data_IF_046092650600
#
_entry.id   IF_046092650600
#
_cell.length_a   1.000
_cell.length_b   1.000
_cell.length_c   1.000
_cell.angle_alpha   90.00
_cell.angle_beta   90.00
_cell.angle_gamma   90.00
#
_symmetry.space_group_name_H-M   'P 1'
#
loop_
_entity.id
_entity.type
_entity.pdbx_description
1 polymer ?
#
# COMPACT_ATOMS: atom_id res chain seq x y z
N UNK A 1 8.60 6.70 -10.94
CA UNK A 1 8.59 6.50 -9.13
C UNK A 1 8.96 4.85 -9.57
N UNK A 2 7.72 4.18 -9.52
CA UNK A 2 7.73 2.50 -9.73
C UNK A 2 7.35 2.12 -11.76
N UNK A 3 8.36 1.36 -12.29
CA UNK A 3 8.10 0.97 -13.20
C UNK A 3 7.92 -0.80 -13.16
N UNK A 4 7.06 -1.24 -13.46
CA UNK A 4 6.99 -2.78 -13.74
C UNK A 4 7.32 -2.92 -15.29
N UNK A 5 7.94 -3.99 -15.41
CA UNK A 5 7.89 -4.26 -16.99
C UNK A 5 7.98 -6.10 -17.28
N UNK A 6 7.13 -6.09 -17.99
CA UNK A 6 6.84 -8.24 -17.85
C UNK A 6 7.20 -8.83 -16.83
N UNK A 7 6.41 -8.43 -15.52
CA UNK A 7 6.85 -9.17 -14.48
C UNK A 7 6.00 -10.25 -14.10
N UNK A 8 6.51 -11.24 -14.33
CA UNK A 8 5.52 -12.81 -13.84
C UNK A 8 6.23 -13.37 -12.66
N UNK A 9 4.96 -14.07 -11.57
CA UNK A 9 5.49 -14.38 -10.02
C UNK A 9 4.68 -15.79 -10.16
N UNK A 10 5.68 -16.49 -9.10
CA UNK A 10 4.44 -17.96 -9.18
C UNK A 10 4.89 -17.69 -7.04
N UNK A 11 3.88 -18.72 -7.12
CA UNK A 11 3.08 -18.95 -5.76
C UNK A 11 3.14 -20.46 -5.24
N UNK A 12 4.17 -21.47 -4.53
CA UNK A 12 3.64 -22.77 -4.23
C UNK A 12 3.85 -23.21 -5.91
N UNK A 13 4.53 -23.04 -6.98
CA UNK A 13 4.69 -23.69 -8.10
C UNK A 13 3.40 -22.95 -9.18
N UNK A 14 2.89 -22.27 -8.86
CA UNK A 14 1.67 -21.76 -9.49
C UNK A 14 1.91 -20.50 -10.27
N UNK A 15 2.03 -20.24 -11.55
CA UNK A 15 1.90 -18.71 -11.75
C UNK A 15 1.03 -17.81 -11.85
N UNK A 16 1.21 -16.77 -10.85
CA UNK A 16 0.24 -15.84 -10.52
C UNK A 16 0.02 -14.59 -11.58
N UNK A 17 1.22 -13.95 -11.50
CA UNK A 17 1.42 -12.77 -12.04
C UNK A 17 2.07 -13.14 -13.41
N UNK A 18 1.49 -13.07 -14.85
CA UNK A 18 1.71 -13.31 -16.04
C UNK A 18 1.75 -12.20 -16.84
N UNK A 19 3.21 -11.51 -16.41
CA UNK A 19 3.60 -10.46 -17.67
C UNK A 19 3.07 -8.79 -16.92
N UNK A 20 2.87 -8.45 -16.13
CA UNK A 20 2.15 -7.22 -15.36
C UNK A 20 3.05 -5.61 -16.09
N UNK A 21 2.71 -5.20 -16.37
CA UNK A 21 2.92 -3.58 -17.20
C UNK A 21 2.33 -2.78 -16.03
N UNK A 22 3.12 -2.15 -15.96
CA UNK A 22 2.55 -0.83 -14.84
C UNK A 22 3.62 0.52 -14.46
N UNK A 23 3.39 1.79 -14.67
CA UNK A 23 3.90 2.93 -14.24
C UNK A 23 3.41 3.58 -13.58
N UNK A 24 3.90 4.21 -12.22
CA UNK A 24 3.10 4.90 -11.41
C UNK A 24 4.21 6.28 -11.35
N UNK A 25 4.31 7.17 -11.80
CA UNK A 25 4.46 8.55 -11.18
C UNK A 25 4.34 9.26 -9.95
N UNK A 26 5.25 10.21 -8.60
CA UNK A 26 5.09 10.94 -8.49
C UNK A 26 4.23 12.08 -8.52
N UNK A 27 3.43 11.93 -7.16
CA UNK A 27 2.02 12.60 -6.85
C UNK A 27 0.73 11.81 -7.49
N UNK A 28 0.75 10.95 -8.19
CA UNK A 28 -0.39 10.11 -8.80
C UNK A 28 -1.18 8.96 -7.61
N UNK A 29 -1.84 8.77 -8.10
CA UNK A 29 -2.83 7.93 -7.50
C UNK A 29 -3.71 6.93 -8.42
N UNK A 30 -3.08 5.42 -7.97
CA UNK A 30 -3.47 4.47 -9.00
C UNK A 30 -4.16 3.13 -8.22
N UNK A 31 -5.07 2.60 -8.53
CA UNK A 31 -6.51 2.01 -8.27
C UNK A 31 -6.27 0.72 -9.13
N UNK A 32 -6.10 -0.66 -8.52
CA UNK A 32 -5.83 -1.78 -9.24
C UNK A 32 -7.17 -2.66 -8.51
N UNK A 33 -7.98 -2.73 -9.16
CA UNK A 33 -9.54 -3.52 -9.13
C UNK A 33 -9.36 -4.20 -9.94
N UNK A 34 -10.00 -5.70 -9.27
CA UNK A 34 -10.28 -7.28 -10.42
C UNK A 34 -10.95 -7.91 -9.40
N UNK A 35 -11.32 -8.77 -9.58
CA UNK A 35 -11.70 -10.07 -9.20
C UNK A 35 -10.95 -10.81 -7.93
N UNK A 36 -11.74 -11.56 -6.90
CA UNK A 36 -10.75 -12.35 -6.17
C UNK A 36 -9.95 -13.32 -6.84
N UNK A 37 -8.76 -13.24 -6.35
CA UNK A 37 -7.75 -14.37 -7.14
C UNK A 37 -7.29 -13.96 -8.07
N UNK A 38 -7.56 -12.49 -8.74
CA UNK A 38 -6.97 -12.08 -10.16
C UNK A 38 -5.29 -11.46 -9.77
N UNK A 39 -4.38 -12.15 -8.46
CA UNK A 39 -3.19 -11.36 -8.41
C UNK A 39 -2.66 -10.24 -7.66
N UNK A 40 -3.40 -9.51 -7.37
CA UNK A 40 -3.55 -8.30 -6.39
C UNK A 40 -3.05 -8.23 -5.27
N UNK A 41 -3.10 -8.98 -4.56
CA UNK A 41 -2.24 -9.48 -3.06
C UNK A 41 -1.19 -9.72 -3.41
N UNK A 42 -0.93 -10.72 -4.54
CA UNK A 42 0.51 -10.78 -5.17
C UNK A 42 0.98 -10.06 -5.31
N UNK A 43 0.52 -9.34 -6.70
CA UNK A 43 1.47 -7.83 -6.69
C UNK A 43 2.35 -7.18 -5.66
N UNK A 44 0.88 -6.66 -4.73
CA UNK A 44 1.65 -6.23 -3.31
C UNK A 44 2.80 -6.57 -2.78
N UNK A 45 3.07 -8.06 -2.81
CA UNK A 45 3.42 -8.84 -1.95
C UNK A 45 5.06 -9.18 -2.33
N UNK A 46 5.13 -8.84 -3.87
CA UNK A 46 5.98 -8.92 -4.85
C UNK A 46 6.74 -8.14 -4.61
N UNK A 47 6.04 -6.49 -4.63
CA UNK A 47 6.86 -5.41 -4.77
C UNK A 47 7.19 -5.07 -3.25
N UNK A 48 6.81 -5.39 -2.33
CA UNK A 48 7.11 -5.37 -1.00
C UNK A 48 8.10 -6.62 -0.36
N UNK A 49 8.87 -7.63 -1.64
CA UNK A 49 9.70 -8.32 -1.33
C UNK A 49 9.16 -9.70 -0.19
N UNK A 50 7.82 -9.92 0.12
CA UNK A 50 7.97 -11.28 0.35
C UNK A 50 8.58 -12.51 -0.04
N UNK A 51 9.13 -13.35 1.20
CA UNK A 51 9.85 -14.39 0.42
C UNK A 51 9.49 -15.80 -0.05
N UNK A 52 7.75 -15.44 0.11
CA UNK A 52 6.76 -17.05 -0.30
C UNK A 52 6.87 -16.75 -2.13
N UNK A 53 7.14 -15.54 -2.80
CA UNK A 53 6.65 -15.00 -4.24
C UNK A 53 7.66 -15.09 -4.81
N UNK A 54 8.05 -15.92 -5.99
CA UNK A 54 9.35 -16.23 -6.54
C UNK A 54 9.04 -15.57 -7.72
N UNK A 55 9.88 -14.13 -8.07
CA UNK A 55 9.79 -13.82 -9.56
C UNK A 55 10.55 -14.51 -10.62
N UNK A 56 9.76 -14.78 -11.72
CA UNK A 56 10.27 -15.77 -12.74
C UNK A 56 11.29 -15.04 -13.56
N UNK A 57 10.19 -14.10 -14.02
CA UNK A 57 10.86 -13.04 -15.67
C UNK A 57 9.87 -11.23 -14.92
N UNK A 58 11.03 -10.66 -15.72
CA UNK A 58 10.44 -9.17 -15.59
C UNK A 58 11.15 -8.61 -15.10
N UNK A 59 11.14 -6.93 -15.18
CA UNK A 59 11.74 -5.66 -14.57
C UNK A 59 10.97 -5.00 -13.78
N UNK A 60 11.65 -4.63 -12.21
CA UNK A 60 10.74 -3.81 -11.47
C UNK A 60 11.70 -2.79 -10.91
N UNK A 61 11.62 -1.40 -11.24
CA UNK A 61 12.47 -0.68 -10.67
C UNK A 61 12.04 0.56 -10.00
N UNK A 62 12.15 0.68 -8.78
CA UNK A 62 11.99 1.40 -8.01
C UNK A 62 13.19 3.21 -7.89
N UNK A 63 12.54 4.31 -8.21
CA UNK A 63 13.67 5.43 -8.17
C UNK A 63 15.08 5.20 -8.62
N UNK A 64 15.05 4.46 -10.02
CA UNK A 64 16.03 4.35 -10.77
C UNK A 64 16.89 2.54 -10.13
N UNK A 65 16.62 2.35 -8.89
CA UNK A 65 17.26 1.08 -8.28
C UNK A 65 15.98 -0.19 -8.82
N UNK A 66 16.76 -1.88 -8.80
CA UNK A 66 16.30 -2.35 -8.84
C UNK A 66 15.39 -2.97 -8.05
N UNK A 67 14.43 -2.87 -8.14
CA UNK A 67 13.74 -3.33 -6.45
C UNK A 67 13.99 -4.98 -6.18
N UNK A 68 13.81 -6.00 -7.07
CA UNK A 68 13.87 -6.94 -7.18
C UNK A 68 15.56 -7.46 -6.22
N UNK A 69 16.61 -7.03 -6.75
CA UNK A 69 17.85 -7.24 -5.72
C UNK A 69 17.76 -7.02 -4.38
N UNK A 70 16.54 -5.85 -4.14
CA UNK A 70 16.26 -5.75 -2.73
C UNK A 70 15.63 -6.45 -1.90
N UNK A 71 16.06 -7.00 -0.56
CA UNK A 71 15.47 -7.25 0.63
C UNK A 71 14.43 -6.40 1.29
N UNK A 72 13.35 -7.05 1.89
CA UNK A 72 12.21 -6.25 1.98
C UNK A 72 12.65 -5.15 2.65
N UNK A 73 13.71 -5.40 4.19
CA UNK A 73 13.67 -4.14 4.98
C UNK A 73 14.21 -2.92 4.26
N UNK A 74 15.15 -2.92 3.18
CA UNK A 74 15.90 -1.99 2.26
C UNK A 74 14.82 -1.44 1.46
N UNK A 75 13.75 -2.68 0.98
CA UNK A 75 12.39 -1.59 0.21
C UNK A 75 11.58 -1.03 0.81
N UNK A 76 11.38 -0.95 2.72
CA UNK A 76 11.00 -0.08 3.42
C UNK A 76 11.64 0.98 3.93
N UNK A 77 13.21 0.78 3.82
CA UNK A 77 14.58 2.28 3.73
C UNK A 77 14.05 3.26 2.56
N UNK A 78 13.88 2.44 1.94
CA UNK A 78 13.84 3.10 -0.14
C UNK A 78 12.66 3.88 0.13
N UNK A 79 11.34 3.88 0.78
CA UNK A 79 10.30 3.97 1.36
C UNK A 79 9.07 3.45 0.55
N UNK A 80 8.92 2.07 0.00
CA UNK A 80 7.62 1.78 0.52
C UNK A 80 7.24 1.23 1.63
N UNK A 81 5.54 1.43 1.56
CA UNK A 81 4.86 1.11 2.65
C UNK A 81 4.08 0.14 2.24
N UNK A 82 3.50 -0.44 2.99
CA UNK A 82 2.29 -1.74 3.12
C UNK A 82 1.24 -1.78 3.91
N UNK A 83 0.06 -0.91 3.90
CA UNK A 83 -1.27 -1.26 4.50
C UNK A 83 -1.81 -2.85 4.20
N UNK A 84 -1.25 -3.76 5.62
CA UNK A 84 -1.53 -5.02 5.32
C UNK A 84 -3.44 -5.20 5.14
N UNK A 85 -3.73 -6.28 4.30
CA UNK A 85 -5.22 -6.39 4.67
C UNK A 85 -5.45 -6.90 6.36
N UNK A 86 -5.03 -7.62 6.84
CA UNK A 86 -4.70 -7.72 8.15
C UNK A 86 -3.13 -7.35 9.22
N UNK A 87 -3.44 -6.09 9.69
CA UNK A 87 -2.51 -5.82 10.12
C UNK A 87 -1.85 -6.89 11.25
N UNK A 88 -0.48 -6.91 11.21
CA UNK A 88 0.13 -7.72 12.19
C UNK A 88 0.67 -6.75 13.45
N UNK A 89 -0.31 -8.19 14.55
CA UNK A 89 0.38 -7.59 16.21
C UNK A 89 1.47 -8.01 16.44
N UNK A 90 1.91 -7.12 17.07
CA UNK A 90 3.43 -7.15 17.76
C UNK A 90 3.48 -7.22 19.89
N UNK A 91 3.11 -8.07 20.01
CA UNK A 91 2.63 -8.18 21.58
C UNK A 91 4.39 -8.10 22.01
N UNK A 92 4.21 -7.25 23.21
CA UNK A 92 5.40 -6.51 24.16
C UNK A 92 6.04 -5.30 23.39
N UNK A 93 5.91 -4.53 22.21
CA UNK A 93 6.22 -3.83 21.31
C UNK A 93 5.41 -2.76 21.09
N UNK A 94 5.50 -1.46 22.23
CA UNK A 94 4.49 -0.26 22.01
C UNK A 94 4.77 0.12 20.66
N UNK A 95 3.68 0.67 20.16
CA UNK A 95 3.35 1.60 19.04
C UNK A 95 4.80 2.83 18.59
N UNK A 96 5.34 3.50 19.69
CA UNK A 96 6.21 4.34 19.83
C UNK A 96 7.28 3.98 19.80
N UNK A 97 7.84 2.98 20.61
CA UNK A 97 9.06 2.36 20.23
C UNK A 97 9.16 1.88 18.76
N UNK A 98 8.00 0.83 18.42
CA UNK A 98 8.26 0.60 16.84
C UNK A 98 8.71 1.47 15.83
N UNK A 99 7.77 2.43 16.24
CA UNK A 99 7.83 4.17 15.24
C UNK A 99 8.95 4.81 15.38
N UNK A 100 9.70 4.83 16.37
CA UNK A 100 11.21 5.54 16.54
C UNK A 100 12.42 4.81 16.32
N UNK A 101 11.77 3.06 16.67
CA UNK A 101 13.21 2.21 15.43
C UNK A 101 13.03 2.21 14.54
N UNK A 102 11.70 2.35 13.75
CA UNK A 102 11.80 2.33 12.40
C UNK A 102 12.26 3.44 11.48
N UNK A 103 11.80 4.67 12.28
CA UNK A 103 11.97 5.59 11.98
C UNK A 103 13.68 6.37 12.04
N UNK A 104 14.23 5.70 12.99
CA UNK A 104 15.65 6.12 13.05
C UNK A 104 16.55 4.99 12.29
N UNK A 105 16.29 3.79 12.11
CA UNK A 105 17.02 2.99 10.75
C UNK A 105 16.86 3.40 9.25
N UNK A 106 15.78 4.27 9.10
CA UNK A 106 15.07 4.94 8.01
C UNK A 106 16.46 5.95 7.29
N UNK A 107 17.01 7.01 8.89
CA UNK A 107 17.35 7.97 8.73
C UNK A 107 18.93 7.31 8.59
N UNK A 108 19.15 5.94 9.21
CA UNK A 108 20.55 5.53 8.89
C UNK A 108 20.57 5.23 7.85
N UNK A 109 20.05 4.26 7.48
CA UNK A 109 19.93 4.39 6.29
C UNK A 109 20.36 5.40 4.92
N UNK A 110 19.56 6.59 5.05
CA UNK A 110 19.35 7.63 4.35
C UNK A 110 21.24 8.69 4.59
N UNK A 111 21.91 7.95 5.41
CA UNK A 111 22.78 8.99 6.47
C UNK A 111 22.76 9.94 7.26
N UNK A 112 21.28 10.20 7.95
CA UNK A 112 21.23 11.26 8.70
C UNK A 112 21.03 10.66 10.54
N UNK A 113 21.23 11.39 11.05
CA UNK A 113 21.34 10.69 12.46
C UNK A 113 20.16 10.73 12.83
N UNK A 114 20.07 9.59 14.20
CA UNK A 114 18.60 9.64 14.71
C UNK A 114 18.09 10.60 15.39
N UNK A 115 17.04 10.71 15.42
CA UNK A 115 16.01 11.84 16.23
C UNK A 115 16.58 11.85 17.94
N UNK A 116 16.74 12.80 18.00
CA UNK A 116 16.66 13.36 19.50
C UNK A 116 15.64 13.06 19.83
N UNK A 117 15.45 12.82 21.31
CA UNK A 117 13.84 12.15 21.69
C UNK A 117 12.92 13.10 21.87
N UNK A 118 13.46 14.54 22.20
CA UNK A 118 12.63 15.15 22.28
C UNK A 118 11.82 15.80 21.16
N UNK A 119 12.86 15.58 20.00
CA UNK A 119 12.24 16.05 18.78
C UNK A 119 11.56 14.87 17.79
N UNK A 120 11.49 13.49 18.63
CA UNK A 120 10.95 12.90 18.03
C UNK A 120 9.49 12.77 18.61
N UNK A 121 9.16 13.40 19.70
CA UNK A 121 8.31 13.49 20.45
C UNK A 121 7.21 14.18 19.87
N UNK A 122 7.98 15.32 19.72
CA UNK A 122 7.34 16.32 19.11
C UNK A 122 6.54 16.35 17.61
N UNK A 123 7.18 15.13 16.98
CA UNK A 123 7.25 15.24 15.14
C UNK A 123 5.98 14.16 15.41
N UNK A 124 5.65 12.78 16.79
CA UNK A 124 4.89 12.24 17.16
C UNK A 124 3.33 12.85 17.30
N UNK A 125 3.60 13.65 18.13
CA UNK A 125 2.76 14.42 18.48
C UNK A 125 1.34 15.01 17.02
N UNK A 126 2.45 16.09 16.72
CA UNK A 126 2.61 16.60 14.84
C UNK A 126 1.55 15.68 13.92
N UNK A 127 2.03 14.29 13.97
CA UNK A 127 1.58 13.16 13.54
C UNK A 127 0.32 12.68 13.79
N UNK A 128 -0.06 12.34 15.02
CA UNK A 128 -1.08 12.17 15.84
C UNK A 128 -2.34 12.89 15.45
N UNK A 129 -1.92 14.21 15.66
CA UNK A 129 -3.11 15.91 15.26
C UNK A 129 -3.54 15.15 13.85
N UNK A 130 -2.77 15.22 12.99
CA UNK A 130 -2.90 15.45 11.16
C UNK A 130 -3.77 14.19 11.09
N UNK A 131 -3.35 12.90 11.41
CA UNK A 131 -4.27 11.88 11.14
C UNK A 131 -5.38 11.33 12.13
N UNK A 132 -5.51 12.57 13.56
CA UNK A 132 -6.82 11.82 14.45
C UNK A 132 -6.36 10.70 15.62
N UNK A 133 -5.67 10.55 15.65
CA UNK A 133 -5.59 9.04 16.51
C UNK A 133 -5.26 9.31 18.13
N UNK A 134 -6.01 8.72 18.73
CA UNK A 134 -5.74 8.65 20.27
C UNK A 134 -4.16 8.89 20.49
N UNK A 135 -3.63 9.52 21.87
CA UNK A 135 -2.33 9.51 21.85
C UNK A 135 -2.81 8.22 23.32
N UNK A 136 -3.45 7.16 23.69
CA UNK A 136 -3.55 5.77 23.93
C UNK A 136 -3.07 5.27 23.57
N UNK A 137 -3.00 5.01 22.26
CA UNK A 137 -2.77 3.77 21.61
C UNK A 137 -0.85 3.72 21.11
N UNK A 138 -0.36 4.50 21.42
CA UNK A 138 0.94 4.85 21.58
C UNK A 138 1.62 4.24 22.47
N UNK A 139 0.97 4.07 23.94
CA UNK A 139 1.96 3.18 24.81
C UNK A 139 1.70 1.52 25.18
N UNK A 140 0.25 1.26 24.01
CA UNK A 140 -0.24 -0.21 23.65
C UNK A 140 1.14 -0.60 22.94
N UNK A 141 1.34 -1.91 22.94
CA UNK A 141 1.61 -3.03 21.97
C UNK A 141 0.82 -2.78 20.91
N UNK A 142 1.83 -2.70 19.42
CA UNK A 142 1.43 -2.72 18.23
C UNK A 142 0.29 -3.46 17.55
N UNK A 143 -0.74 -3.02 17.64
CA UNK A 143 -2.42 -3.45 16.97
C UNK A 143 -3.05 -4.48 17.92
N UNK A 144 -2.27 -4.87 19.20
CA UNK A 144 -2.63 -5.98 20.13
C UNK A 144 -4.38 -5.18 20.47
N UNK A 145 -4.80 -6.57 20.23
CA UNK A 145 -6.34 -6.30 21.03
C UNK A 145 -6.92 -5.07 20.40
N UNK A 146 -6.54 -3.92 19.77
CA UNK A 146 -7.17 -2.91 18.68
C UNK A 146 -7.87 -3.68 18.31
N UNK A 147 -9.41 -2.68 18.09
CA UNK A 147 -10.68 -3.21 16.99
C UNK A 147 -9.90 -2.98 15.51
N UNK A 148 -10.51 -3.40 14.84
CA UNK A 148 -10.48 -3.32 12.71
C UNK A 148 -10.12 -1.79 12.87
N UNK A 149 -11.14 -1.16 13.21
CA UNK A 149 -10.79 0.36 13.08
C UNK A 149 -9.77 1.27 13.55
N UNK A 150 -9.39 0.56 14.72
CA UNK A 150 -7.86 1.22 15.56
C UNK A 150 -6.62 0.91 14.84
N UNK A 151 -6.58 -0.79 14.64
CA UNK A 151 -5.84 -1.22 13.20
C UNK A 151 -5.38 -0.32 12.14
N UNK A 152 -6.74 0.02 11.73
CA UNK A 152 -6.59 0.57 10.38
C UNK A 152 -5.71 2.12 10.58
N UNK A 153 -6.45 2.91 11.20
CA UNK A 153 -6.35 4.39 12.04
C UNK A 153 -4.77 4.27 12.37
N UNK A 154 -4.09 3.13 12.61
CA UNK A 154 -2.55 2.97 13.51
C UNK A 154 -1.48 2.85 12.08
N UNK A 155 -2.60 1.95 11.12
CA UNK A 155 -1.56 1.96 10.00
C UNK A 155 -1.30 3.25 9.44
N UNK A 156 -2.61 3.88 9.25
CA UNK A 156 -2.38 5.38 8.96
C UNK A 156 -1.18 6.16 9.28
N UNK A 157 -1.29 6.30 10.83
CA UNK A 157 -0.59 6.90 11.35
C UNK A 157 0.67 6.60 11.33
N UNK A 158 1.29 5.32 11.18
CA UNK A 158 2.70 4.72 11.01
C UNK A 158 2.94 5.51 9.28
N UNK A 159 2.00 5.29 8.50
CA UNK A 159 2.64 5.89 7.16
C UNK A 159 2.61 7.50 7.31
N UNK A 160 1.89 8.01 8.22
CA UNK A 160 2.13 9.46 8.06
C UNK A 160 3.39 9.78 9.19
N UNK A 161 4.25 9.03 10.07
CA UNK A 161 5.65 9.11 10.56
C UNK A 161 6.78 8.61 9.48
N UNK A 162 6.23 7.42 8.96
CA UNK A 162 7.36 7.15 8.26
C UNK A 162 7.54 7.80 7.01
N UNK A 163 6.86 8.41 6.47
CA UNK A 163 6.78 9.61 5.11
C UNK A 163 7.02 8.35 4.12
N UNK A 164 6.39 7.62 3.06
CA UNK A 164 6.76 6.71 2.49
C UNK A 164 6.92 7.68 0.70
N UNK A 165 7.66 7.19 0.21
CA UNK A 165 7.75 7.69 -1.03
C UNK A 165 6.21 6.95 -1.83
N UNK A 166 5.67 5.54 -1.62
CA UNK A 166 5.25 4.68 -2.24
C UNK A 166 4.26 3.81 -1.07
N UNK A 167 3.31 4.33 -0.87
CA UNK A 167 2.11 3.47 -0.38
C UNK A 167 1.71 2.62 -0.97
N UNK A 168 1.44 1.68 -0.45
CA UNK A 168 0.35 0.36 -1.38
C UNK A 168 -0.52 -0.02 -0.49
N UNK A 169 -1.92 0.30 -0.43
CA UNK A 169 -3.23 -0.41 0.64
C UNK A 169 -3.87 -1.11 0.19
N UNK A 170 -3.44 -2.43 0.76
CA UNK A 170 -4.02 -3.42 0.27
C UNK A 170 -5.50 -4.03 0.96
N UNK A 171 -6.27 -3.70 -0.13
CA UNK A 171 -8.06 -4.01 0.41
C UNK A 171 -8.03 -3.86 2.39
N UNK A 172 -7.56 -1.95 2.20
CA UNK A 172 -7.30 -1.18 3.90
C UNK A 172 -8.77 -0.99 4.04
N UNK A 173 -10.12 -1.14 3.22
CA UNK A 173 -11.56 -0.90 3.54
C UNK A 173 -12.27 -2.05 4.03
N UNK A 174 -11.66 -3.36 3.79
CA UNK A 174 -12.25 -4.44 4.39
C UNK A 174 -12.51 -4.57 5.59
N UNK A 175 -13.83 -5.02 5.69
CA UNK A 175 -13.83 -4.91 8.01
C UNK A 175 -14.43 -3.63 8.73
N UNK A 176 -14.23 -2.71 7.63
CA UNK A 176 -14.50 -1.03 7.98
C UNK A 176 -15.95 -0.58 8.06
N UNK A 177 -16.26 -0.34 8.87
CA UNK A 177 -17.75 0.82 8.84
C UNK A 177 -17.32 2.33 7.90
N UNK A 178 -18.52 2.89 7.67
CA UNK A 178 -18.40 4.10 6.93
C UNK A 178 -17.61 4.90 7.67
N UNK A 179 -18.00 5.46 8.99
CA UNK A 179 -17.19 6.12 9.81
C UNK A 179 -15.15 5.83 9.72
N UNK A 180 -15.16 4.39 10.19
CA UNK A 180 -13.83 4.56 9.72
C UNK A 180 -13.22 4.38 8.49
N UNK A 181 -13.99 3.85 7.53
CA UNK A 181 -13.38 3.97 6.23
C UNK A 181 -13.08 5.44 5.47
N UNK A 182 -13.88 6.49 6.11
CA UNK A 182 -13.87 8.09 5.86
C UNK A 182 -12.90 8.79 6.61
N UNK A 183 -12.42 8.13 7.76
CA UNK A 183 -11.85 8.46 8.48
C UNK A 183 -10.45 7.80 7.91
N UNK A 184 -10.03 6.98 7.70
CA UNK A 184 -8.79 6.17 6.51
C UNK A 184 -8.61 7.04 6.03
N UNK A 185 -9.21 7.12 5.06
CA UNK A 185 -9.10 7.81 3.34
C UNK A 185 -9.12 9.00 3.51
N UNK A 186 -9.59 9.84 4.45
CA UNK A 186 -9.03 11.45 4.92
C UNK A 186 -7.84 11.27 5.42
N UNK A 187 -7.20 10.67 6.23
CA UNK A 187 -5.83 10.21 6.57
C UNK A 187 -4.97 10.02 5.56
N UNK A 188 -5.30 9.05 4.29
CA UNK A 188 -4.44 8.89 3.48
C UNK A 188 -4.51 10.51 2.37
N UNK A 189 -5.64 10.77 2.40
CA UNK A 189 -5.45 11.94 1.30
C UNK A 189 -5.33 13.31 1.85
N UNK A 190 -4.55 13.50 3.25
CA UNK A 190 -3.80 14.37 4.29
C UNK A 190 -2.11 14.39 3.85
N UNK A 191 -1.88 13.43 3.90
CA UNK A 191 -0.72 12.85 3.22
C UNK A 191 -0.47 12.54 1.50
N UNK A 192 -1.09 12.73 1.27
CA UNK A 192 -0.82 12.85 -0.58
C UNK A 192 0.07 14.29 -0.80
N UNK A 193 1.03 14.16 -1.19
CA UNK A 193 2.01 14.79 -1.90
C UNK A 193 2.14 14.81 -3.33
N UNK A 194 3.26 15.89 -4.17
CA UNK A 194 4.02 15.36 -5.25
C UNK A 194 4.62 14.54 -5.41
N UNK A 195 5.32 14.49 -4.26
CA UNK A 195 6.35 13.95 -4.51
C UNK A 195 6.00 12.37 -3.99
N UNK A 196 5.26 12.04 -3.53
CA UNK A 196 4.88 10.33 -2.85
C UNK A 196 4.08 9.83 -3.78
N UNK A 197 3.89 8.99 -4.00
CA UNK A 197 2.16 8.21 -4.83
C UNK A 197 1.86 6.80 -4.22
N UNK A 198 0.97 7.03 -4.26
CA UNK A 198 -0.45 5.93 -3.93
C UNK A 198 -0.90 5.07 -4.46
N UNK A 199 -0.80 3.29 -4.32
CA UNK A 199 -1.59 2.64 -5.06
C UNK A 199 -2.84 1.67 -4.01
N UNK A 200 -3.67 2.08 -4.58
CA UNK A 200 -4.93 1.51 -3.89
C UNK A 200 -5.00 0.29 -4.47
N UNK A 201 -5.21 -0.89 -3.59
CA UNK A 201 -5.64 -2.12 -3.97
C UNK A 201 -7.21 -2.47 -3.00
N UNK A 202 -8.09 -2.40 -4.28
CA UNK A 202 -9.77 -2.83 -3.60
C UNK A 202 -10.60 -3.67 -4.78
N UNK A 203 -11.19 -4.24 -4.35
CA UNK A 203 -12.40 -4.29 -5.41
C UNK A 203 -14.21 -4.11 -4.85
N UNK A 204 -13.69 -2.94 -4.11
CA UNK A 204 -15.19 -1.68 -3.75
C UNK A 204 -14.59 -0.28 -3.77
N UNK A 205 -15.37 0.33 -4.76
CA UNK A 205 -15.69 1.50 -5.69
C UNK A 205 -15.58 2.66 -4.03
N UNK A 206 -16.46 2.22 -3.08
CA UNK A 206 -16.83 3.09 -1.72
C UNK A 206 -15.36 3.84 -1.59
N UNK A 207 -14.46 3.04 -1.43
CA UNK A 207 -13.16 3.87 -0.72
C UNK A 207 -13.06 4.47 -2.23
N UNK A 208 -12.55 4.10 -3.23
CA UNK A 208 -12.25 5.41 -4.04
C UNK A 208 -13.31 6.76 -4.61
N UNK A 209 -14.41 6.36 -4.28
CA UNK A 209 -14.86 7.51 -4.10
C UNK A 209 -14.34 8.63 -2.81
N UNK A 210 -13.70 8.28 -1.81
CA UNK A 210 -13.00 8.74 -1.25
C UNK A 210 -11.36 9.13 -1.65
N UNK A 211 -10.67 8.41 -1.95
CA UNK A 211 -9.08 8.56 -2.22
C UNK A 211 -9.46 8.26 -3.88
N UNK A 212 -10.00 9.63 -4.20
CA UNK A 212 -10.23 9.37 -5.73
C UNK A 212 -8.47 9.15 -7.01
N UNK A 213 -8.65 8.08 -7.80
CA UNK A 213 -7.44 7.68 -8.14
C UNK A 213 -7.70 8.61 -9.61
N UNK A 214 -6.17 8.49 -9.82
CA UNK A 214 -5.84 9.16 -11.25
C UNK A 214 -6.12 8.41 -12.51
N UNK A 215 -5.40 7.30 -12.00
CA UNK A 215 -5.20 5.86 -13.05
C UNK A 215 -5.90 4.68 -12.56
N UNK A 216 -6.83 3.90 -13.10
CA UNK A 216 -7.49 2.50 -12.70
C UNK A 216 -6.92 1.46 -13.33
N UNK A 217 -6.19 0.29 -12.78
CA UNK A 217 -5.98 -0.96 -13.69
C UNK A 217 -6.93 -1.78 -13.47
N UNK A 218 -7.67 -3.05 -14.07
CA UNK A 218 -8.09 -4.06 -14.10
C UNK A 218 -7.00 -4.72 -14.59
N UNK A 219 -7.17 -6.31 -13.19
CA UNK A 219 -5.87 -6.85 -12.61
C UNK A 219 -6.99 -8.17 -13.16
N UNK A 220 -6.61 -8.60 -14.20
CA UNK A 220 -7.31 -10.02 -14.40
C UNK A 220 -6.60 -11.83 -14.72
N UNK A 221 -6.79 -12.61 -13.93
CA UNK A 221 -5.95 -13.49 -14.51
C UNK A 221 -4.23 -13.39 -14.39
N UNK A 222 -3.80 -12.08 -13.71
CA UNK A 222 -2.29 -12.45 -13.46
C UNK A 222 -2.13 -11.04 -14.52
N UNK A 223 -3.00 -10.58 -15.34
CA UNK A 223 -2.77 -9.46 -16.54
C UNK A 223 -3.39 -8.18 -16.22
N UNK A 224 -2.57 -7.11 -16.51
CA UNK A 224 -3.32 -5.96 -16.57
C UNK A 224 -4.18 -6.25 -17.73
N UNK A 225 -5.32 -5.71 -17.79
CA UNK A 225 -6.69 -6.08 -19.11
C UNK A 225 -6.62 -5.12 -19.72
N UNK A 226 -6.87 -3.59 -18.88
CA UNK A 226 -7.23 -2.40 -19.35
C UNK A 226 -6.63 -1.77 -17.80
N UNK A 227 -6.82 -0.34 -18.66
CA UNK A 227 -6.30 1.25 -17.90
C UNK A 227 -6.80 1.95 -18.39
N UNK A 228 -7.42 2.81 -17.28
CA UNK A 228 -8.22 4.43 -17.85
C UNK A 228 -8.45 5.08 -16.56
N UNK A 229 -8.45 6.10 -16.51
CA UNK A 229 -9.20 6.78 -15.49
C UNK A 229 -10.36 6.56 -14.84
N UNK A 230 -10.72 7.52 -13.57
CA UNK A 230 -11.26 7.84 -12.89
C UNK A 230 -12.90 6.69 -13.01
N UNK A 231 -12.75 7.28 -14.10
CA UNK A 231 -14.50 6.92 -14.91
C UNK A 231 -14.68 5.06 -15.14
N UNK A 232 -13.83 4.69 -15.06
CA UNK A 232 -13.60 2.81 -15.41
C UNK A 232 -14.30 2.56 -13.82
N UNK A 233 -13.79 3.10 -12.79
CA UNK A 233 -14.72 2.34 -11.45
C UNK A 233 -15.88 2.26 -11.37
N UNK A 234 -16.97 3.35 -12.46
CA UNK A 234 -18.24 3.72 -11.87
C UNK A 234 -18.56 2.51 -13.63
N UNK A 235 -17.78 2.41 -14.24
CA UNK A 235 -18.23 1.19 -15.33
C UNK A 235 -18.08 -0.44 -14.89
N UNK A 236 -17.25 -0.44 -13.57
CA UNK A 236 -16.84 -1.69 -13.05
C UNK A 236 -17.80 -1.79 -12.06
N UNK A 237 -18.47 -1.09 -11.33
CA UNK A 237 -19.62 -1.18 -10.21
C UNK A 237 -20.66 -1.41 -11.00
N UNK A 238 -20.98 -0.94 -12.35
CA UNK A 238 -22.23 -0.94 -13.19
C UNK A 238 -22.25 -2.04 -13.77
N UNK A 239 -21.56 -2.75 -14.08
CA UNK A 239 -21.14 -3.85 -15.36
C UNK A 239 -20.59 -5.24 -14.54
N UNK A 240 -20.21 -5.11 -13.07
CA UNK A 240 -19.24 -5.87 -12.35
C UNK A 240 -18.02 -6.35 -13.41
N UNK A 241 -17.19 -7.09 -13.65
CA UNK A 241 -16.14 -7.83 -14.34
C UNK A 241 -15.91 -8.83 -15.62
N UNK A 242 -17.51 -9.15 -16.07
CA UNK A 242 -17.57 -10.00 -16.84
C UNK A 242 -17.81 -9.59 -18.46
N UNK A 243 -18.06 -8.29 -18.94
CA UNK A 243 -18.08 -7.77 -19.65
C UNK A 243 -16.30 -7.60 -20.42
N UNK A 244 -15.14 -7.78 -19.18
CA UNK A 244 -14.08 -7.63 -19.25
C UNK A 244 -13.48 -9.11 -19.65
N UNK A 245 -14.18 -10.43 -18.91
CA UNK A 245 -13.41 -11.83 -19.32
C UNK A 245 -13.88 -11.76 -21.41
N UNK A 246 -14.80 -11.23 -21.63
CA UNK A 246 -15.36 -11.71 -22.76
C UNK A 246 -14.54 -10.23 -23.86
N UNK A 247 -14.33 -9.62 -23.58
CA UNK A 247 -13.22 -8.60 -24.27
C UNK A 247 -11.75 -9.74 -24.30
N UNK A 248 -11.19 -10.30 -23.00
CA UNK A 248 -10.33 -10.50 -23.00
C UNK A 248 -10.18 -11.98 -23.89
N UNK A 249 -11.62 -12.84 -24.08
CA UNK A 249 -11.57 -14.20 -24.63
C UNK A 249 -12.12 -14.00 -25.79
N UNK A 250 -11.90 -12.89 -26.35
CA UNK A 250 -12.92 -12.61 -28.16
C UNK A 250 -11.31 -11.86 -28.64
N UNK A 251 -9.99 -12.01 -27.71
CA UNK A 251 -8.93 -12.02 -28.53
C UNK A 251 -8.09 -13.49 -28.38
#
# INVERSE_FOLDING_TARGET
MLKIKNLHAVVDGKEILKGINMEVKAGEVHAIMGPNGAGKSTLSAVLTGRDKFEVTEGEVEFNGKNLLELPAEDRAREGIFLSFQYPVEIPGVSTVNFLKTAVNEIRKYRGQPPYPAGDFLKMIRQKMELVGIDSKLLNRSLNEGFSGGEKKRNEIFQMAVLEPKLAILDETDSGLDIDALRTVANGVNKLKTPENATIVITHYQRLLDYIVPDVVHVLYDGRIVKTAGKELVAELEKHGYDWIKEEVRGV
#
